data_IF_292186848133
#
_entry.id   IF_292186848133
#
_cell.length_a   1.000
_cell.length_b   1.000
_cell.length_c   1.000
_cell.angle_alpha   90.00
_cell.angle_beta   90.00
_cell.angle_gamma   90.00
#
_symmetry.space_group_name_H-M   'P 1'
#
loop_
_entity.id
_entity.type
_entity.pdbx_description
1 polymer ?
#
# COMPACT_ATOMS: atom_id res chain seq x y z
N UNK A 1 -9.24 6.98 -1.76
CA UNK A 1 -9.51 7.53 -0.22
C UNK A 1 -10.09 8.95 -0.69
N UNK A 2 -8.85 9.64 -0.70
CA UNK A 2 -9.08 11.57 -0.94
C UNK A 2 -9.96 12.01 -1.92
N UNK A 3 -10.31 11.22 -2.78
CA UNK A 3 -11.09 11.70 -4.15
C UNK A 3 -12.94 10.70 -4.17
N UNK A 4 -12.05 9.26 -4.02
CA UNK A 4 -13.21 8.54 -4.14
C UNK A 4 -14.33 8.00 -2.85
N UNK A 5 -13.78 8.42 -1.45
CA UNK A 5 -13.82 7.76 -0.39
C UNK A 5 -13.70 6.54 -0.22
N UNK A 6 -13.98 6.27 1.39
CA UNK A 6 -13.51 4.36 1.73
C UNK A 6 -13.69 3.55 1.32
N UNK A 7 -14.83 3.68 0.70
CA UNK A 7 -15.41 2.05 0.48
C UNK A 7 -15.58 1.82 -0.78
N UNK A 8 -14.57 2.92 -1.50
CA UNK A 8 -14.13 3.01 -2.81
C UNK A 8 -12.89 2.12 -3.26
N UNK A 9 -12.11 3.27 -2.45
CA UNK A 9 -10.72 2.40 -2.67
C UNK A 9 -10.52 1.17 -1.58
N UNK A 10 -11.25 0.74 -1.10
CA UNK A 10 -11.49 -0.91 -0.24
C UNK A 10 -11.90 -2.18 -1.62
N UNK A 11 -13.22 -1.33 -2.10
CA UNK A 11 -13.59 -1.96 -3.36
C UNK A 11 -12.16 -2.15 -4.48
N UNK A 12 -11.37 -0.98 -4.77
CA UNK A 12 -10.52 -1.00 -5.61
C UNK A 12 -9.25 -1.71 -5.30
N UNK A 13 -8.82 -2.27 -4.01
CA UNK A 13 -8.27 -3.37 -3.40
C UNK A 13 -8.61 -4.31 -3.45
N UNK A 14 -9.60 -4.60 -2.96
CA UNK A 14 -9.99 -6.14 -3.23
C UNK A 14 -10.32 -6.56 -4.58
N UNK A 15 -10.71 -5.76 -5.62
CA UNK A 15 -10.07 -6.25 -7.56
C UNK A 15 -8.82 -6.29 -7.49
N UNK A 16 -7.93 -5.54 -6.97
CA UNK A 16 -6.52 -5.37 -7.19
C UNK A 16 -5.55 -7.10 -6.91
N UNK A 17 -6.24 -7.31 -5.43
CA UNK A 17 -5.59 -8.66 -5.15
C UNK A 17 -6.51 -9.58 -6.19
N UNK A 18 -8.03 -9.80 -6.47
CA UNK A 18 -8.29 -10.52 -6.89
C UNK A 18 -7.54 -11.19 -8.42
N UNK A 19 -7.27 -9.74 -8.83
CA UNK A 19 -6.87 -9.88 -10.60
C UNK A 19 -5.38 -10.21 -10.27
N UNK A 20 -4.26 -9.80 -9.01
CA UNK A 20 -2.59 -9.98 -9.24
C UNK A 20 -3.08 -11.61 -8.48
N UNK A 21 -3.80 -12.28 -7.96
CA UNK A 21 -4.06 -13.55 -7.67
C UNK A 21 -4.01 -14.23 -8.84
N UNK A 22 -5.28 -13.80 -9.97
CA UNK A 22 -5.63 -14.41 -10.60
C UNK A 22 -4.61 -14.76 -11.91
N UNK A 23 -3.42 -13.69 -11.85
CA UNK A 23 -2.49 -13.49 -13.32
C UNK A 23 -1.59 -14.52 -12.53
N UNK A 24 -1.26 -14.29 -11.18
CA UNK A 24 -0.34 -15.48 -10.79
C UNK A 24 -0.65 -16.33 -10.49
N UNK A 25 -1.68 -17.22 -10.60
CA UNK A 25 -1.67 -18.20 -10.37
C UNK A 25 -1.67 -19.07 -9.27
N UNK A 26 -1.14 -18.65 -7.97
CA UNK A 26 -0.51 -19.58 -6.94
C UNK A 26 -1.10 -18.51 -5.38
N UNK A 27 -1.89 -19.31 -4.73
CA UNK A 27 -2.56 -18.96 -3.32
C UNK A 27 -1.78 -17.86 -2.74
N UNK A 28 -0.45 -18.48 -2.27
CA UNK A 28 0.94 -17.86 -2.39
C UNK A 28 0.42 -16.19 -2.35
N UNK A 29 0.90 -15.91 -3.66
CA UNK A 29 0.81 -14.45 -4.31
C UNK A 29 -0.72 -14.16 -3.58
N UNK A 30 -1.66 -14.62 -3.32
CA UNK A 30 -3.21 -14.65 -2.53
C UNK A 30 -2.52 -14.17 -1.39
N UNK A 31 -2.18 -14.80 -0.72
CA UNK A 31 -1.59 -14.90 0.81
C UNK A 31 -1.07 -13.14 1.25
N UNK A 32 0.35 -13.03 0.01
CA UNK A 32 1.37 -12.02 0.24
C UNK A 32 0.26 -10.52 -0.22
N UNK A 33 -0.90 -10.67 -1.15
CA UNK A 33 -1.22 -9.34 -1.43
C UNK A 33 -2.08 -9.00 -0.66
N UNK A 34 -2.75 -9.92 0.18
CA UNK A 34 -3.65 -10.04 0.85
C UNK A 34 -3.18 -9.31 2.57
N UNK A 35 -2.13 -10.08 3.17
CA UNK A 35 -1.37 -9.82 3.82
C UNK A 35 -0.74 -8.10 3.93
N UNK A 36 0.17 -7.83 2.94
CA UNK A 36 0.27 -6.27 2.57
C UNK A 36 -0.84 -5.36 2.17
N UNK A 37 -1.91 -5.88 1.79
CA UNK A 37 -3.17 -4.64 1.38
C UNK A 37 -3.39 -4.43 2.38
N UNK A 38 -4.12 -5.22 3.08
CA UNK A 38 -4.65 -5.05 4.24
C UNK A 38 -4.12 -4.18 5.21
N UNK A 39 -3.05 -4.60 5.52
CA UNK A 39 -2.34 -3.84 6.70
C UNK A 39 -1.85 -2.44 6.00
N UNK A 40 -1.70 -2.26 4.80
CA UNK A 40 -1.62 -0.94 4.07
C UNK A 40 -2.45 0.05 4.41
N UNK A 41 -3.80 -0.59 3.90
CA UNK A 41 -5.62 0.06 4.07
C UNK A 41 -5.14 0.62 5.55
N UNK A 42 -4.81 -0.52 6.40
CA UNK A 42 -5.44 0.04 7.78
C UNK A 42 -4.55 1.08 8.12
N UNK A 43 -3.34 1.16 7.88
CA UNK A 43 -2.60 2.38 8.49
C UNK A 43 -3.14 3.75 7.77
N UNK A 44 -3.47 3.42 5.90
CA UNK A 44 -4.18 4.64 5.58
C UNK A 44 -5.19 5.00 6.50
N UNK A 45 -6.01 4.24 6.79
CA UNK A 45 -7.05 4.67 7.98
C UNK A 45 -6.95 5.20 8.52
N UNK A 46 -6.00 4.77 9.30
CA UNK A 46 -5.65 5.33 11.08
C UNK A 46 -5.21 6.73 10.04
N UNK A 47 -4.21 7.27 8.97
CA UNK A 47 -3.58 7.90 9.15
C UNK A 47 -4.30 9.53 8.50
N UNK A 48 -5.08 8.64 7.40
CA UNK A 48 -6.64 9.51 7.06
C UNK A 48 -7.46 10.44 8.27
N UNK A 49 -7.09 9.63 9.45
CA UNK A 49 -8.01 10.42 10.47
C UNK A 49 -6.86 11.48 10.92
N UNK A 50 -5.79 11.27 10.87
CA UNK A 50 -4.74 12.72 11.38
C UNK A 50 -4.00 13.23 10.44
N UNK A 51 -4.20 13.50 9.56
CA UNK A 51 -3.40 14.24 8.31
C UNK A 51 -4.43 14.61 7.29
N UNK A 52 -3.80 16.05 7.19
CA UNK A 52 -4.76 16.57 6.14
C UNK A 52 -4.32 16.60 4.75
N UNK A 53 -4.68 16.77 3.52
CA UNK A 53 -4.68 17.06 2.26
C UNK A 53 -3.19 17.53 1.79
N UNK A 54 -2.41 18.06 2.87
CA UNK A 54 -1.36 18.47 2.46
C UNK A 54 -0.01 17.17 2.86
N UNK A 55 -0.73 16.97 3.57
CA UNK A 55 0.57 15.31 4.12
C UNK A 55 0.09 13.94 3.74
N UNK A 56 -0.69 13.97 2.39
CA UNK A 56 -0.85 12.89 1.57
C UNK A 56 0.52 12.10 1.39
N UNK A 57 1.97 12.68 1.08
CA UNK A 57 2.89 11.94 0.72
C UNK A 57 3.23 11.20 2.00
N UNK A 58 3.16 12.07 3.58
CA UNK A 58 3.15 11.21 4.48
C UNK A 58 2.38 9.37 4.67
N UNK A 59 1.17 9.79 4.61
CA UNK A 59 0.28 8.75 4.08
C UNK A 59 0.95 7.93 3.58
N UNK A 60 1.30 8.41 2.27
CA UNK A 60 1.87 6.89 1.34
C UNK A 60 2.90 6.83 1.53
N UNK A 61 3.61 7.34 2.61
CA UNK A 61 5.19 6.15 2.58
C UNK A 61 4.70 5.29 3.64
N UNK A 62 4.13 5.78 4.85
CA UNK A 62 3.51 4.84 5.68
C UNK A 62 3.08 3.78 5.44
N UNK A 63 1.56 3.92 4.40
CA UNK A 63 1.38 2.92 3.75
C UNK A 63 1.73 1.88 2.87
N UNK A 64 3.14 2.55 2.85
CA UNK A 64 3.87 1.70 1.50
C UNK A 64 4.97 0.56 2.06
N UNK A 65 5.48 1.54 3.75
CA UNK A 65 5.95 0.81 4.24
C UNK A 65 5.46 -0.43 4.93
N UNK A 66 4.16 -0.41 5.68
CA UNK A 66 3.25 -0.99 6.44
C UNK A 66 2.98 -2.19 5.15
N UNK A 67 2.56 -1.68 3.70
CA UNK A 67 2.67 -2.56 3.26
C UNK A 67 3.32 -3.83 2.62
N UNK A 68 4.63 -3.48 2.63
CA UNK A 68 6.15 -4.43 2.46
C UNK A 68 6.00 -4.84 3.60
N UNK A 69 6.16 -4.46 4.63
CA UNK A 69 6.65 -5.17 6.13
C UNK A 69 5.12 -6.57 6.14
N UNK A 70 3.81 -6.19 6.13
CA UNK A 70 2.70 -7.14 5.95
C UNK A 70 3.17 -8.70 4.67
N UNK A 71 3.86 -7.84 3.40
CA UNK A 71 3.83 -9.08 2.61
C UNK A 71 5.12 -9.88 3.05
N UNK A 72 6.16 -9.18 4.03
CA UNK A 72 7.39 -9.60 3.98
C UNK A 72 7.32 -10.57 4.97
N UNK A 73 6.24 -10.24 6.07
CA UNK A 73 5.67 -11.09 7.18
C UNK A 73 5.07 -12.34 6.50
N UNK A 74 3.52 -12.26 6.31
CA UNK A 74 3.34 -13.19 4.97
C UNK A 74 4.45 -14.02 4.41
N UNK A 75 5.81 -13.80 3.32
CA UNK A 75 6.28 -14.42 3.24
C UNK A 75 7.61 -15.14 3.63
N UNK A 76 7.88 -14.61 5.15
CA UNK A 76 8.24 -15.67 6.07
C UNK A 76 7.59 -16.66 6.54
N UNK A 77 6.15 -16.54 7.06
CA UNK A 77 5.40 -17.20 7.64
C UNK A 77 5.14 -18.40 6.37
N UNK A 78 4.78 -18.13 5.18
CA UNK A 78 4.72 -19.45 3.94
C UNK A 78 5.86 -19.88 3.54
N UNK A 79 7.08 -19.13 3.23
CA UNK A 79 8.33 -19.71 3.34
C UNK A 79 9.00 -20.98 4.13
N UNK A 80 8.66 -20.24 5.12
CA UNK A 80 9.66 -20.51 6.60
C UNK A 80 11.12 -20.30 6.57
N UNK A 81 11.23 -19.23 5.80
CA UNK A 81 12.70 -18.86 5.89
C UNK A 81 12.81 -16.93 6.44
N UNK A 82 13.51 -17.02 7.63
CA UNK A 82 13.40 -15.54 8.22
C UNK A 82 15.04 -15.22 7.28
N UNK A 83 15.63 -15.61 6.35
CA UNK A 83 16.73 -14.99 5.52
C UNK A 83 15.93 -13.87 4.76
N UNK A 84 14.63 -14.23 4.49
CA UNK A 84 13.97 -12.60 3.74
C UNK A 84 14.05 -11.68 4.53
N UNK A 85 14.39 -11.70 5.43
CA UNK A 85 14.29 -10.44 6.48
C UNK A 85 15.82 -9.50 6.02
N UNK A 86 16.61 -9.96 5.34
CA UNK A 86 17.58 -9.32 4.94
C UNK A 86 17.41 -8.51 3.69
N UNK A 87 16.28 -8.39 3.17
CA UNK A 87 15.80 -7.95 2.05
C UNK A 87 14.75 -6.75 2.77
N UNK A 88 14.99 -6.81 3.99
CA UNK A 88 13.93 -5.68 4.88
C UNK A 88 14.84 -4.05 4.18
N UNK A 89 16.07 -3.83 4.64
CA UNK A 89 16.46 -2.59 4.32
C UNK A 89 16.11 -1.70 2.98
N UNK A 90 16.56 -2.93 2.24
CA UNK A 90 16.59 -2.75 0.76
C UNK A 90 14.79 -2.14 0.36
N UNK A 91 14.09 -3.22 0.66
CA UNK A 91 12.86 -2.92 0.18
C UNK A 91 11.94 -1.62 1.16
N UNK A 92 12.58 -1.45 2.23
CA UNK A 92 12.34 -0.40 2.90
C UNK A 92 12.78 1.22 2.22
N UNK A 93 14.26 0.98 2.21
CA UNK A 93 14.77 2.06 1.03
C UNK A 93 13.41 2.30 0.27
N UNK A 94 13.44 1.44 -1.15
CA UNK A 94 12.80 1.41 -2.09
C UNK A 94 10.75 1.71 -1.76
N UNK A 95 9.89 1.71 -0.40
CA UNK A 95 9.15 1.94 0.06
C UNK A 95 8.74 3.17 0.34
N UNK A 96 10.35 3.98 0.67
CA UNK A 96 10.22 5.42 0.93
C UNK A 96 10.24 5.99 -0.32
N UNK A 97 10.99 5.64 -1.20
CA UNK A 97 11.57 6.53 -2.86
C UNK A 97 10.36 6.26 -3.58
N UNK A 98 9.09 5.46 -3.46
CA UNK A 98 8.02 5.22 -4.38
C UNK A 98 6.46 5.26 -3.24
N UNK A 99 7.05 5.46 -1.91
CA UNK A 99 5.66 6.05 -1.34
C UNK A 99 6.43 7.57 -1.01
N UNK A 100 7.33 8.35 -1.35
CA UNK A 100 7.72 9.82 -1.58
C UNK A 100 7.09 10.04 -3.15
N UNK A 101 7.15 9.62 -3.85
CA UNK A 101 6.97 9.47 -5.50
C UNK A 101 5.55 9.54 -5.12
N UNK A 102 4.49 8.35 -4.88
CA UNK A 102 3.36 8.06 -5.17
C UNK A 102 2.42 9.30 -4.57
N UNK A 103 2.91 9.75 -3.41
CA UNK A 103 2.70 10.45 -2.80
C UNK A 103 2.46 12.09 -3.04
N UNK A 104 3.34 12.58 -3.88
CA UNK A 104 3.58 13.66 -4.77
C UNK A 104 2.74 13.31 -5.66
N UNK A 105 3.00 12.86 -6.81
CA UNK A 105 1.89 12.34 -7.44
C UNK A 105 -0.02 12.52 -7.48
N UNK A 106 0.02 12.00 -5.63
CA UNK A 106 -1.30 11.67 -5.53
C UNK A 106 -1.81 13.80 -5.20
N UNK A 107 -0.81 14.50 -4.16
CA UNK A 107 -0.61 15.74 -4.10
C UNK A 107 -1.14 16.15 -5.55
N UNK A 108 -0.23 16.20 -6.30
CA UNK A 108 -0.24 17.03 -7.61
C UNK A 108 -1.88 16.86 -8.15
N UNK A 109 -1.93 15.31 -8.43
CA UNK A 109 -3.27 14.65 -9.18
C UNK A 109 -5.10 15.26 -8.28
N UNK A 110 -4.48 15.52 -6.52
CA UNK A 110 -5.81 16.03 -5.93
C UNK A 110 -5.29 17.73 -6.25
N UNK A 111 -4.92 18.63 -6.25
CA UNK A 111 -4.95 19.82 -6.75
C UNK A 111 -5.49 20.07 -8.14
N UNK A 112 -4.83 19.33 -9.56
CA UNK A 112 -5.44 19.35 -10.25
C UNK A 112 -7.10 19.38 -10.70
N UNK A 113 -7.18 18.13 -9.99
CA UNK A 113 -8.97 17.73 -9.61
C UNK A 113 -9.66 18.85 -8.99
N UNK A 114 -9.69 19.58 -8.17
CA UNK A 114 -9.84 20.56 -7.62
C UNK A 114 -10.13 22.04 -8.47
N UNK A 115 -9.26 22.17 -9.27
CA UNK A 115 -8.65 23.07 -10.36
C UNK A 115 -9.67 22.80 -11.63
N UNK A 116 -10.42 21.82 -11.84
CA UNK A 116 -11.33 21.59 -13.02
C UNK A 116 -12.87 20.99 -12.67
N UNK A 117 -12.96 21.03 -11.27
CA UNK A 117 -14.41 21.29 -10.40
C UNK A 117 -15.17 22.72 -10.25
#
# INVERSE_FOLDING_TARGET
MYMLGRREAGLILLVRILLGSFFAGSVSALIFSISGGALSFAVMCIAYKFFDKNSVWIVSVLSAIAHNAGQLAAAVIVSGTVSILYYTPVLLAAAIATGVFTGLASKYLILASDKIR
#
